data_IF_568080097318
#
_entry.id   IF_568080097318
#
_cell.length_a   1.000
_cell.length_b   1.000
_cell.length_c   1.000
_cell.angle_alpha   90.00
_cell.angle_beta   90.00
_cell.angle_gamma   90.00
#
_symmetry.space_group_name_H-M   'P 1'
#
loop_
_entity.id
_entity.type
_entity.pdbx_description
1 polymer ?
#
# COMPACT_ATOMS: atom_id res chain seq x y z
N UNK A 1 10.17 -8.92 5.60
CA UNK A 1 10.10 -7.53 5.26
C UNK A 1 10.44 -6.40 5.51
N UNK A 2 11.02 -5.70 4.90
CA UNK A 2 11.18 -3.91 5.18
C UNK A 2 10.98 -2.65 4.42
N UNK A 3 10.96 -1.63 5.31
CA UNK A 3 10.34 -0.55 4.18
C UNK A 3 10.74 -0.60 3.22
N UNK A 4 12.45 -0.65 3.07
CA UNK A 4 12.99 -0.18 1.97
C UNK A 4 13.15 -0.90 0.58
N UNK A 5 12.31 -2.23 0.90
CA UNK A 5 11.80 -3.20 -0.07
C UNK A 5 10.68 -2.65 -0.97
N UNK A 6 9.93 -1.81 -0.30
CA UNK A 6 8.65 -1.78 -0.63
C UNK A 6 8.72 -0.86 -2.23
N UNK A 7 7.86 -1.18 -3.15
CA UNK A 7 7.78 -0.76 -4.29
C UNK A 7 6.82 -0.74 -5.21
N UNK A 8 6.36 -0.17 -6.22
CA UNK A 8 5.26 -0.40 -7.06
C UNK A 8 4.92 -1.68 -7.25
N UNK A 9 5.76 -2.50 -7.51
CA UNK A 9 5.71 -4.18 -7.99
C UNK A 9 5.64 -4.81 -6.38
N UNK A 10 5.66 -4.16 -5.31
CA UNK A 10 5.33 -4.92 -4.20
C UNK A 10 3.50 -5.42 -3.92
N UNK A 11 3.33 -6.37 -3.48
CA UNK A 11 1.85 -6.67 -3.19
C UNK A 11 1.42 -6.03 -2.13
N UNK A 12 0.17 -5.24 -2.15
CA UNK A 12 -0.38 -4.86 -0.82
C UNK A 12 -0.79 -5.97 0.21
N UNK A 13 -1.11 -7.01 -0.47
CA UNK A 13 -1.04 -8.01 0.53
C UNK A 13 -0.24 -8.89 1.32
N UNK A 14 1.28 -9.00 0.65
CA UNK A 14 2.30 -9.08 1.20
C UNK A 14 2.41 -7.84 2.25
N UNK A 15 2.74 -6.75 2.07
CA UNK A 15 2.67 -5.93 2.97
C UNK A 15 1.88 -5.29 4.26
N UNK A 16 0.53 -5.63 4.24
CA UNK A 16 -0.70 -5.99 4.85
C UNK A 16 -0.44 -7.18 5.84
N UNK A 17 0.00 -8.39 5.04
CA UNK A 17 0.40 -9.58 6.41
C UNK A 17 1.76 -9.15 7.15
N UNK A 18 2.86 -8.26 6.24
CA UNK A 18 3.79 -7.93 7.32
C UNK A 18 3.40 -7.07 8.62
N UNK A 19 2.16 -6.07 8.04
CA UNK A 19 1.85 -4.93 8.80
C UNK A 19 0.50 -4.49 8.46
N UNK A 20 0.03 -5.36 9.52
CA UNK A 20 -1.86 -5.40 9.48
C UNK A 20 -2.15 -4.06 10.16
N UNK A 21 -1.30 -2.80 10.40
CA UNK A 21 -1.72 -1.56 10.43
C UNK A 21 -1.92 -0.59 9.18
N UNK A 22 -1.55 -0.79 8.11
CA UNK A 22 -1.44 -0.68 6.57
C UNK A 22 -2.78 -0.92 6.24
N UNK A 23 -3.83 -1.91 6.59
CA UNK A 23 -4.67 -2.09 6.16
C UNK A 23 -5.68 -0.66 6.35
N UNK A 24 -5.67 -0.54 7.78
CA UNK A 24 -6.32 1.32 8.25
C UNK A 24 -5.56 2.34 7.55
N UNK A 25 -4.07 2.41 7.25
CA UNK A 25 -3.74 3.18 6.38
C UNK A 25 -3.86 3.38 5.07
N UNK A 26 -4.62 2.33 4.11
CA UNK A 26 -4.84 2.22 2.82
C UNK A 26 -6.15 2.51 2.64
N UNK A 27 -7.01 1.87 3.78
CA UNK A 27 -8.35 2.21 4.02
C UNK A 27 -8.98 3.54 4.11
N UNK A 28 -8.44 4.33 5.15
CA UNK A 28 -8.63 5.99 5.30
C UNK A 28 -7.92 6.47 3.67
N UNK A 29 -7.19 6.19 2.78
CA UNK A 29 -7.19 6.58 1.67
C UNK A 29 -7.74 5.91 0.23
N UNK A 30 -9.29 4.96 0.92
CA UNK A 30 -10.10 4.13 -0.27
C UNK A 30 -9.27 3.51 -0.85
N UNK A 31 -8.01 2.76 -0.48
CA UNK A 31 -7.27 2.16 -1.39
C UNK A 31 -7.59 0.28 -0.74
N UNK A 32 -9.12 0.13 -0.51
CA UNK A 32 -9.73 -0.74 -0.42
C UNK A 32 -11.07 -0.72 -1.79
N UNK A 33 -10.71 -2.09 -1.80
CA UNK A 33 -12.37 -2.53 -3.37
C UNK A 33 -12.80 -3.62 -2.22
N UNK A 34 -13.98 -3.51 -1.20
CA UNK A 34 -14.45 -4.55 -0.38
C UNK A 34 -15.82 -5.11 -1.46
N UNK A 35 -15.21 -5.53 -2.68
CA UNK A 35 -16.36 -6.49 -3.35
C UNK A 35 -16.57 -8.13 -2.86
N UNK A 36 -17.59 -7.96 -2.51
CA UNK A 36 -18.08 -9.68 -1.83
C UNK A 36 -17.74 -10.50 -0.86
N UNK A 37 -16.78 -10.54 -0.31
CA UNK A 37 -15.70 -10.76 0.47
C UNK A 37 -14.71 -11.00 0.79
N UNK A 38 -13.94 -10.54 -0.30
CA UNK A 38 -12.30 -10.76 -0.19
C UNK A 38 -11.85 -9.80 -1.22
N UNK A 39 -10.93 -8.75 -0.66
CA UNK A 39 -9.70 -7.67 -0.90
C UNK A 39 -9.19 -8.19 -2.48
N UNK A 40 -9.38 -7.62 -3.22
CA UNK A 40 -8.70 -7.76 -3.98
C UNK A 40 -7.42 -6.87 -4.21
N UNK A 41 -6.45 -7.39 -3.65
CA UNK A 41 -4.99 -6.34 -3.49
C UNK A 41 -4.29 -7.09 -4.49
N UNK A 42 -3.94 -6.18 -5.54
CA UNK A 42 -2.80 -5.79 -5.88
C UNK A 42 -1.38 -5.93 -5.45
N UNK A 43 -0.60 -5.26 -7.20
CA UNK A 43 0.63 -4.42 -6.67
C UNK A 43 0.08 -2.90 -6.09
N UNK A 44 0.85 -1.89 -5.63
CA UNK A 44 0.93 -0.56 -4.91
C UNK A 44 0.63 0.18 -6.70
N UNK A 45 1.49 -0.20 -7.35
CA UNK A 45 1.52 0.50 -8.90
C UNK A 45 -0.35 -0.53 -9.87
N UNK A 46 -0.60 -1.14 -9.34
CA UNK A 46 -1.34 -1.21 -10.20
C UNK A 46 -2.87 -0.55 -9.03
N UNK A 47 -2.60 -0.99 -8.39
CA UNK A 47 -3.99 0.28 -7.30
C UNK A 47 -4.01 1.44 -7.48
N UNK A 48 -2.65 2.23 -7.59
CA UNK A 48 -2.34 3.43 -8.40
C UNK A 48 -3.06 3.85 -9.23
N UNK A 49 -2.37 2.72 -10.68
CA UNK A 49 -2.94 2.82 -11.70
C UNK A 49 -4.61 2.79 -11.52
N UNK A 50 -5.01 2.23 -11.16
CA UNK A 50 -6.79 1.13 -11.23
C UNK A 50 -7.35 2.79 -10.78
N UNK A 51 -6.65 3.43 -9.70
CA UNK A 51 -7.44 4.79 -9.46
C UNK A 51 -6.59 6.21 -9.65
N UNK A 52 -6.44 5.74 -11.13
CA UNK A 52 -5.92 6.86 -11.70
C UNK A 52 -4.88 7.92 -11.11
N UNK A 53 -3.92 7.28 -10.52
CA UNK A 53 -2.80 8.18 -9.45
C UNK A 53 -1.99 8.17 -10.35
N UNK A 54 -1.13 9.81 -10.51
CA UNK A 54 0.04 10.04 -11.41
C UNK A 54 1.04 9.24 -10.81
N UNK A 55 2.57 9.51 -11.59
CA UNK A 55 3.34 8.80 -11.42
C UNK A 55 4.00 9.17 -9.79
N UNK A 56 4.10 10.36 -9.72
CA UNK A 56 4.39 11.30 -9.02
C UNK A 56 3.29 11.03 -7.05
N UNK A 57 2.30 11.04 -7.68
CA UNK A 57 1.36 10.43 -6.49
C UNK A 57 1.72 8.36 -6.31
N UNK A 58 1.92 8.56 -7.18
CA UNK A 58 2.64 6.77 -6.86
C UNK A 58 3.86 6.70 -6.12
N UNK A 59 5.09 7.40 -6.73
CA UNK A 59 5.93 7.47 -5.52
C UNK A 59 5.52 8.02 -4.03
N UNK A 60 4.39 9.05 -3.96
CA UNK A 60 4.36 9.76 -2.84
C UNK A 60 3.46 8.69 -1.93
N UNK A 61 2.73 8.35 -2.38
CA UNK A 61 2.29 6.88 -1.83
C UNK A 61 3.01 5.59 -1.19
N UNK A 62 4.44 5.24 -2.19
CA UNK A 62 5.49 4.41 -2.11
C UNK A 62 6.32 5.01 -0.35
N UNK A 63 6.76 6.44 -0.54
CA UNK A 63 7.33 6.72 0.25
C UNK A 63 6.48 7.13 1.78
N UNK A 64 5.45 7.29 1.43
CA UNK A 64 4.38 7.59 2.48
C UNK A 64 4.45 5.88 3.30
N UNK A 65 4.24 4.71 2.47
CA UNK A 65 3.98 3.76 3.02
C UNK A 65 5.70 3.73 4.09
N UNK A 66 6.68 3.48 3.03
CA UNK A 66 8.04 3.44 4.08
C UNK A 66 8.09 4.29 5.20
N UNK A 67 7.82 5.33 5.46
CA UNK A 67 8.17 6.31 6.10
C UNK A 67 7.26 5.99 7.34
N UNK A 68 5.78 5.83 7.40
CA UNK A 68 5.35 4.81 7.87
C UNK A 68 5.42 3.90 8.72
N UNK A 69 6.38 2.79 8.49
CA UNK A 69 6.88 1.65 9.00
C UNK A 69 8.32 2.14 9.51
N UNK A 70 8.62 2.55 9.27
CA UNK A 70 10.56 3.16 9.44
C UNK A 70 10.16 4.00 10.82
N UNK A 71 8.87 5.01 10.38
CA UNK A 71 8.80 5.80 11.76
C UNK A 71 7.78 4.47 13.22
N UNK A 72 8.30 3.13 13.08
CA UNK A 72 7.42 2.16 13.99
C UNK A 72 8.18 1.22 14.15
N UNK A 73 9.52 1.05 13.75
CA UNK A 73 10.87 -0.01 14.40
C UNK A 73 11.65 1.17 15.33
N UNK A 74 11.14 2.34 15.83
CA UNK A 74 12.06 2.66 17.27
C UNK A 74 10.80 3.07 18.50
#
# INVERSE_FOLDING_TARGET
MNSSDISATTLVADLVSAYPEMVSFLAERKLHCIVCGEPVWGTIGELARDKQFTAEQTEYLIVEIQTAISKRDQ
#
